data_IF_460295922208
#
_entry.id   IF_460295922208
#
_cell.length_a   1.000
_cell.length_b   1.000
_cell.length_c   1.000
_cell.angle_alpha   90.00
_cell.angle_beta   90.00
_cell.angle_gamma   90.00
#
_symmetry.space_group_name_H-M   'P 1'
#
loop_
_entity.id
_entity.type
_entity.pdbx_description
1 polymer ?
#
# COMPACT_ATOMS: atom_id res chain seq x y z
N UNK A 1 30.82 -24.45 -17.82
CA UNK A 1 31.66 -23.59 -17.50
C UNK A 1 30.92 -22.06 -16.95
N UNK A 2 31.17 -21.70 -15.75
CA UNK A 2 30.74 -20.69 -15.51
C UNK A 2 31.28 -19.68 -16.36
N UNK A 3 31.18 -18.79 -17.04
CA UNK A 3 32.24 -17.53 -17.35
C UNK A 3 32.19 -16.25 -16.15
N UNK A 4 33.30 -15.68 -16.14
CA UNK A 4 33.35 -14.62 -14.77
C UNK A 4 32.76 -13.21 -15.58
N UNK A 5 31.74 -13.04 -15.46
CA UNK A 5 31.10 -11.60 -15.67
C UNK A 5 32.44 -10.27 -15.35
N UNK A 6 32.58 -9.55 -16.23
CA UNK A 6 33.14 -8.62 -16.59
C UNK A 6 32.82 -7.37 -15.21
N UNK A 7 32.01 -6.99 -14.65
CA UNK A 7 31.52 -6.48 -14.19
C UNK A 7 30.96 -6.78 -12.83
N UNK A 8 30.73 -6.19 -11.54
CA UNK A 8 30.30 -6.57 -10.27
C UNK A 8 29.51 -5.79 -9.43
N UNK A 9 28.90 -5.00 -8.96
CA UNK A 9 28.38 -4.18 -7.73
C UNK A 9 27.83 -4.69 -6.68
N UNK A 10 28.38 -4.22 -5.33
CA UNK A 10 27.98 -5.19 -3.95
C UNK A 10 28.08 -3.90 -2.94
N UNK A 11 28.16 -4.78 -1.79
CA UNK A 11 28.11 -4.26 -0.53
C UNK A 11 29.46 -5.08 0.39
N UNK A 12 30.35 -4.36 1.04
CA UNK A 12 31.03 -4.61 2.04
C UNK A 12 31.07 -4.52 3.27
N UNK A 13 30.58 -5.67 4.09
CA UNK A 13 30.19 -5.38 5.62
C UNK A 13 31.60 -5.82 7.06
N UNK A 14 31.23 -5.80 8.07
CA UNK A 14 32.48 -6.14 8.67
C UNK A 14 32.83 -5.17 9.50
N UNK A 15 34.22 -4.78 10.50
CA UNK A 15 35.10 -3.55 10.53
C UNK A 15 34.95 -2.30 10.10
N UNK A 16 34.98 -2.75 8.89
CA UNK A 16 34.61 -1.78 7.59
C UNK A 16 33.10 -1.80 7.23
N UNK A 17 32.65 -1.22 6.48
CA UNK A 17 31.56 -0.92 5.51
C UNK A 17 31.34 -0.35 4.28
N UNK A 18 30.87 -0.16 3.35
CA UNK A 18 31.01 0.32 2.17
C UNK A 18 30.31 -0.31 0.75
N UNK A 19 30.12 0.70 -0.37
CA UNK A 19 29.61 0.15 -1.71
C UNK A 19 31.00 -0.33 -2.13
N UNK A 20 31.00 -1.50 -3.44
CA UNK A 20 31.95 -1.91 -4.13
C UNK A 20 31.59 -2.05 -5.07
N UNK A 21 32.60 -1.80 -5.97
CA UNK A 21 32.50 -1.87 -7.38
C UNK A 21 33.66 -2.79 -8.27
N UNK A 22 33.40 -3.49 -8.64
CA UNK A 22 34.52 -4.74 -9.06
C UNK A 22 34.90 -5.12 -10.70
N UNK A 23 36.04 -4.33 -11.38
CA UNK A 23 35.97 -5.06 -12.78
C UNK A 23 36.90 -6.04 -12.71
N UNK A 24 36.90 -7.18 -13.24
CA UNK A 24 37.51 -8.26 -12.97
C UNK A 24 37.85 -8.37 -14.67
N UNK A 25 38.64 -9.02 -15.30
CA UNK A 25 39.26 -9.50 -16.33
C UNK A 25 40.20 -10.72 -16.30
N UNK A 26 40.40 -11.37 -17.37
CA UNK A 26 41.09 -12.43 -17.83
C UNK A 26 40.69 -13.88 -17.54
N UNK A 27 41.15 -14.91 -17.58
CA UNK A 27 40.52 -16.04 -17.22
C UNK A 27 40.29 -17.03 -16.09
N UNK A 28 39.85 -18.46 -16.03
CA UNK A 28 39.68 -18.92 -15.00
C UNK A 28 41.12 -19.26 -14.14
N UNK A 29 42.36 -19.26 -14.58
CA UNK A 29 43.44 -19.34 -13.52
C UNK A 29 44.23 -18.06 -13.21
N UNK A 30 43.80 -16.88 -14.04
CA UNK A 30 44.24 -15.60 -14.22
C UNK A 30 43.32 -14.80 -14.32
N UNK A 31 43.14 -13.89 -12.71
CA UNK A 31 41.93 -12.94 -12.85
C UNK A 31 42.52 -11.71 -12.44
N UNK A 32 42.88 -10.58 -12.80
CA UNK A 32 43.02 -9.42 -12.79
C UNK A 32 41.71 -8.32 -13.00
N UNK A 33 42.27 -7.72 -11.90
CA UNK A 33 40.79 -6.44 -11.61
C UNK A 33 40.90 -5.24 -11.15
N UNK A 34 40.05 -4.27 -11.08
CA UNK A 34 39.90 -3.31 -9.98
C UNK A 34 39.02 -2.93 -9.05
N UNK A 35 39.40 -3.05 -7.76
CA UNK A 35 38.29 -3.31 -6.93
C UNK A 35 37.91 -1.57 -6.43
N UNK A 36 37.08 -1.10 -6.19
CA UNK A 36 36.70 0.64 -5.75
C UNK A 36 35.86 0.10 -4.82
N UNK A 37 36.34 0.57 -3.56
CA UNK A 37 35.53 0.59 -2.34
C UNK A 37 35.11 2.13 -1.33
N UNK A 38 33.67 2.33 -1.55
CA UNK A 38 33.32 3.49 -1.18
C UNK A 38 33.52 3.39 -0.05
N UNK A 39 34.12 3.07 1.26
CA UNK A 39 33.75 2.71 2.65
C UNK A 39 33.19 4.56 3.22
N UNK A 40 31.90 4.16 3.63
CA UNK A 40 31.04 4.92 4.72
C UNK A 40 31.28 6.12 5.66
N UNK A 41 33.02 6.33 6.23
CA UNK A 41 33.68 7.03 7.08
C UNK A 41 34.55 7.44 6.34
N UNK A 42 35.53 6.50 5.67
CA UNK A 42 36.63 6.75 5.21
C UNK A 42 36.84 7.20 3.75
N UNK A 43 36.04 6.61 3.00
CA UNK A 43 35.51 7.56 1.56
C UNK A 43 36.37 6.40 0.71
N UNK A 44 36.08 7.06 -0.52
CA UNK A 44 36.99 5.95 -2.00
C UNK A 44 38.38 5.72 -1.83
N UNK A 45 38.56 4.62 -1.90
CA UNK A 45 39.40 3.46 -2.12
C UNK A 45 39.55 2.99 -3.25
N UNK A 46 41.11 2.54 -3.77
CA UNK A 46 40.81 1.66 -5.29
C UNK A 46 41.89 0.73 -4.96
N UNK A 47 41.75 -0.55 -5.48
CA UNK A 47 42.91 -1.37 -5.06
C UNK A 47 43.11 -2.13 -6.49
N UNK A 48 44.56 -2.54 -6.48
CA UNK A 48 44.53 -3.47 -8.05
C UNK A 48 44.30 -5.15 -7.12
N UNK A 49 42.99 -5.96 -8.12
CA UNK A 49 43.17 -7.37 -7.71
C UNK A 49 43.92 -8.29 -8.74
N UNK A 50 44.14 -9.49 -8.03
CA UNK A 50 44.92 -10.52 -8.56
C UNK A 50 44.76 -11.95 -8.07
N UNK A 51 43.79 -12.87 -8.63
CA UNK A 51 43.58 -13.99 -8.28
C UNK A 51 43.31 -14.80 -9.28
N UNK A 52 42.35 -15.90 -8.75
CA UNK A 52 41.42 -17.08 -9.52
C UNK A 52 40.17 -17.50 -9.19
N UNK A 53 39.37 -17.99 -10.39
CA UNK A 53 38.34 -18.51 -10.03
C UNK A 53 37.66 -19.73 -10.51
N UNK A 54 37.63 -20.73 -10.23
CA UNK A 54 37.90 -22.07 -10.09
C UNK A 54 37.00 -22.98 -9.54
N UNK A 55 36.27 -23.55 -10.43
CA UNK A 55 34.89 -24.33 -9.53
C UNK A 55 33.91 -23.23 -9.23
N UNK A 56 33.75 -21.83 -9.22
CA UNK A 56 32.71 -21.18 -8.50
C UNK A 56 33.30 -20.52 -7.91
N UNK A 57 34.35 -20.86 -7.31
CA UNK A 57 35.26 -19.89 -5.88
C UNK A 57 36.21 -19.17 -6.61
N UNK A 58 35.94 -17.74 -6.41
CA UNK A 58 37.05 -16.71 -6.50
C UNK A 58 37.97 -16.58 -5.32
N UNK A 59 39.21 -16.25 -5.60
CA UNK A 59 40.08 -16.12 -4.24
C UNK A 59 40.43 -14.67 -5.07
N UNK A 60 40.73 -13.66 -4.31
CA UNK A 60 41.64 -12.60 -4.79
C UNK A 60 42.24 -11.90 -3.55
N UNK A 61 43.61 -11.55 -4.33
CA UNK A 61 44.36 -10.34 -3.42
C UNK A 61 44.51 -9.04 -4.07
N UNK A 62 44.30 -8.12 -3.08
CA UNK A 62 43.87 -6.74 -3.72
C UNK A 62 44.95 -5.88 -2.57
N UNK A 63 45.66 -4.99 -4.16
CA UNK A 63 47.00 -4.61 -2.89
C UNK A 63 46.52 -2.79 -3.26
N UNK A 64 46.63 -1.73 -2.61
CA UNK A 64 46.17 -0.50 -2.30
C UNK A 64 47.05 0.13 -3.79
N UNK A 65 45.75 0.30 -4.13
CA UNK A 65 46.39 1.43 -5.85
C UNK A 65 46.68 3.32 -5.45
N UNK A 66 45.00 3.34 -4.67
CA UNK A 66 44.86 4.43 -4.44
C UNK A 66 44.06 4.88 -2.41
N UNK A 67 44.42 5.84 -1.44
CA UNK A 67 43.46 5.55 -0.44
C UNK A 67 43.56 6.96 -0.37
N UNK A 68 42.48 7.77 0.58
CA UNK A 68 42.91 9.02 1.14
C UNK A 68 43.57 9.34 1.93
N UNK A 69 44.25 10.56 2.01
CA UNK A 69 45.50 10.61 2.82
C UNK A 69 45.46 10.58 4.10
N UNK A 70 46.37 10.34 4.68
CA UNK A 70 47.11 10.38 6.40
C UNK A 70 46.47 8.26 6.76
N UNK A 71 46.03 7.37 5.56
CA UNK A 71 45.13 6.81 6.32
C UNK A 71 46.20 5.14 5.52
N UNK A 72 46.36 4.54 6.61
CA UNK A 72 47.06 3.33 6.62
C UNK A 72 46.31 2.27 6.24
N UNK A 73 46.83 1.05 4.74
CA UNK A 73 46.41 0.15 4.27
C UNK A 73 47.01 -1.28 3.87
N UNK A 74 46.13 -2.40 4.64
CA UNK A 74 46.92 -3.51 4.56
C UNK A 74 46.41 -4.15 3.09
N UNK A 75 47.36 -4.83 2.87
CA UNK A 75 46.88 -5.82 1.75
C UNK A 75 45.17 -6.55 2.13
N UNK A 76 44.31 -6.68 1.13
CA UNK A 76 43.10 -7.39 1.34
C UNK A 76 43.09 -8.88 0.95
N UNK A 77 42.93 -9.76 1.18
CA UNK A 77 42.73 -11.16 0.74
C UNK A 77 40.94 -11.30 0.85
N UNK A 78 40.35 -11.67 -0.21
CA UNK A 78 38.51 -11.94 -0.53
C UNK A 78 38.67 -13.37 -1.19
N UNK A 79 37.87 -14.14 -0.38
CA UNK A 79 37.67 -15.75 -0.76
C UNK A 79 35.47 -15.64 -0.99
N UNK A 80 35.41 -15.63 -1.85
CA UNK A 80 33.97 -15.63 -2.23
C UNK A 80 33.54 -17.01 -3.12
N UNK A 81 32.45 -16.97 -3.20
CA UNK A 81 31.63 -18.29 -3.39
C UNK A 81 30.84 -18.20 -4.64
N UNK A 82 30.45 -18.48 -5.94
CA UNK A 82 29.49 -18.03 -6.54
C UNK A 82 28.15 -19.12 -6.12
N UNK A 83 27.54 -18.82 -6.02
CA UNK A 83 25.95 -18.94 -5.38
C UNK A 83 24.79 -19.47 -6.77
N UNK A 84 24.31 -20.07 -6.29
CA UNK A 84 23.16 -20.56 -7.69
C UNK A 84 22.27 -19.73 -7.80
N UNK A 85 21.88 -18.37 -7.04
CA UNK A 85 21.76 -17.13 -7.73
C UNK A 85 22.20 -15.89 -8.86
N UNK A 86 23.14 -16.27 -9.08
CA UNK A 86 24.72 -15.71 -9.60
C UNK A 86 25.04 -14.94 -8.96
N UNK A 87 25.15 -14.45 -7.71
CA UNK A 87 25.80 -14.10 -6.22
C UNK A 87 26.89 -14.59 -5.90
N UNK A 88 28.65 -13.75 -5.91
CA UNK A 88 29.47 -13.87 -5.32
C UNK A 88 29.18 -13.57 -3.53
N UNK A 89 29.28 -14.31 -2.97
CA UNK A 89 29.50 -14.16 -1.39
C UNK A 89 30.47 -14.82 -0.52
N UNK A 90 30.75 -13.93 0.29
CA UNK A 90 31.89 -14.83 1.22
C UNK A 90 32.54 -13.87 2.08
N UNK A 91 34.27 -13.81 2.15
CA UNK A 91 34.51 -13.11 3.12
C UNK A 91 35.72 -12.48 2.90
N UNK A 92 36.00 -11.31 3.55
CA UNK A 92 37.44 -10.46 3.26
C UNK A 92 38.13 -10.58 4.53
N UNK A 93 39.49 -10.11 4.57
CA UNK A 93 40.45 -10.26 5.53
C UNK A 93 41.81 -9.09 5.16
N UNK A 94 41.94 -7.83 6.18
CA UNK A 94 42.92 -7.61 5.60
C UNK A 94 44.18 -7.64 6.67
N UNK A 95 45.52 -7.53 6.10
CA UNK A 95 46.67 -7.63 6.68
C UNK A 95 47.21 -7.12 8.13
N UNK A 96 46.01 -5.56 8.58
CA UNK A 96 46.06 -5.35 9.36
C UNK A 96 44.77 -5.61 10.62
N UNK A 97 44.19 -6.47 10.33
CA UNK A 97 43.26 -7.34 11.28
C UNK A 97 41.75 -6.84 11.33
N UNK A 98 41.74 -6.10 9.95
CA UNK A 98 40.04 -5.75 9.64
C UNK A 98 39.69 -7.11 8.52
N UNK A 99 38.46 -7.20 9.24
CA UNK A 99 37.85 -8.66 8.40
C UNK A 99 36.40 -8.50 8.25
N UNK A 100 35.87 -8.93 7.65
CA UNK A 100 33.92 -8.96 7.58
C UNK A 100 33.56 -9.89 5.96
N UNK A 101 32.58 -9.28 5.76
CA UNK A 101 31.68 -10.51 4.69
C UNK A 101 31.45 -9.74 3.65
N UNK A 102 31.54 -10.00 2.18
CA UNK A 102 30.73 -9.21 1.04
C UNK A 102 29.59 -10.21 0.32
N UNK A 103 29.22 -9.34 -0.41
CA UNK A 103 28.14 -10.03 -1.29
C UNK A 103 28.23 -9.18 -2.83
N UNK A 104 28.46 -9.63 -3.94
CA UNK A 104 28.25 -9.11 -5.36
C UNK A 104 27.50 -9.54 -6.31
N UNK A 105 27.11 -8.72 -6.88
CA UNK A 105 25.93 -8.60 -7.85
C UNK A 105 26.61 -8.71 -9.30
N UNK A 106 26.47 -9.66 -10.11
CA UNK A 106 27.00 -9.04 -11.67
C UNK A 106 25.94 -7.97 -12.37
N UNK A 107 27.29 -7.14 -13.08
CA UNK A 107 26.72 -6.09 -13.48
C UNK A 107 27.00 -6.44 -15.02
N UNK A 108 26.35 -6.56 -16.04
CA UNK A 108 26.57 -6.80 -17.46
C UNK A 108 25.38 -6.96 -18.42
N UNK A 109 25.65 -6.91 -19.83
CA UNK A 109 24.28 -6.66 -21.09
C UNK A 109 23.63 -7.88 -21.39
N UNK A 110 24.02 -9.19 -19.95
CA UNK A 110 23.14 -10.12 -20.32
C UNK A 110 23.24 -10.76 -19.02
N UNK A 111 22.18 -10.53 -17.84
CA UNK A 111 22.35 -11.41 -16.77
C UNK A 111 21.71 -13.15 -16.99
N UNK A 112 22.60 -13.91 -16.90
CA UNK A 112 21.90 -14.89 -17.27
C UNK A 112 20.62 -15.16 -16.71
N UNK A 113 19.62 -15.98 -17.79
CA UNK A 113 18.23 -16.53 -17.14
C UNK A 113 18.04 -16.95 -15.78
N UNK A 114 17.59 -16.62 -14.69
CA UNK A 114 17.84 -17.38 -13.38
C UNK A 114 16.70 -18.72 -13.86
N UNK A 115 17.83 -20.25 -14.15
CA UNK A 115 16.91 -20.95 -14.54
C UNK A 115 16.89 -22.12 -13.13
N UNK A 116 16.58 -21.31 -12.02
CA UNK A 116 16.20 -21.90 -10.71
C UNK A 116 14.48 -21.44 -10.70
N UNK A 117 13.56 -22.29 -9.72
CA UNK A 117 12.48 -22.05 -9.35
C UNK A 117 12.61 -21.29 -8.21
N UNK A 118 12.49 -20.33 -8.54
CA UNK A 118 12.44 -18.86 -7.48
C UNK A 118 10.90 -19.32 -6.86
N UNK A 119 10.52 -19.39 -5.34
CA UNK A 119 8.85 -19.14 -4.88
C UNK A 119 8.91 -17.95 -5.48
N UNK A 120 8.16 -17.98 -6.73
CA UNK A 120 7.39 -16.81 -6.99
C UNK A 120 6.20 -16.07 -6.41
N UNK A 121 5.94 -16.56 -4.95
CA UNK A 121 4.74 -16.42 -4.23
C UNK A 121 4.87 -14.96 -4.46
N UNK A 122 3.77 -14.05 -4.77
CA UNK A 122 3.42 -12.69 -4.59
C UNK A 122 2.60 -12.99 -3.73
N UNK A 123 2.37 -12.31 -2.46
CA UNK A 123 1.60 -11.86 -1.81
C UNK A 123 0.87 -10.19 -1.73
N UNK A 124 -0.89 -10.93 -1.37
CA UNK A 124 -1.58 -9.65 -1.44
C UNK A 124 -2.41 -9.79 -0.68
N UNK A 125 -2.14 -8.53 0.47
CA UNK A 125 -3.34 -8.44 1.60
C UNK A 125 -4.19 -7.36 1.44
N UNK A 126 -5.42 -7.39 1.35
CA UNK A 126 -6.30 -6.21 1.57
C UNK A 126 -7.33 -6.05 3.07
N UNK A 127 -7.39 -4.73 3.43
CA UNK A 127 -8.33 -4.55 4.11
C UNK A 127 -9.36 -3.06 3.56
N UNK A 128 -10.49 -3.65 3.86
CA UNK A 128 -11.66 -2.82 3.83
C UNK A 128 -12.04 -1.79 5.05
N UNK A 129 -12.33 -0.50 4.67
CA UNK A 129 -12.35 0.73 6.06
C UNK A 129 -14.46 0.85 5.31
N UNK A 130 -14.63 1.28 6.46
CA UNK A 130 -15.43 1.89 6.18
C UNK A 130 -15.87 3.30 6.31
N UNK A 131 -16.63 4.17 6.83
CA UNK A 131 -16.73 5.55 6.88
C UNK A 131 -15.63 7.00 7.47
N UNK A 132 -14.55 7.30 6.16
CA UNK A 132 -13.42 7.43 7.05
C UNK A 132 -13.42 9.01 6.67
N UNK A 133 -12.99 9.87 7.78
CA UNK A 133 -13.17 11.15 7.73
C UNK A 133 -11.81 11.50 8.24
N UNK A 134 -10.51 12.42 6.76
CA UNK A 134 -9.65 12.25 7.20
C UNK A 134 -9.56 14.07 7.06
N UNK A 135 -8.88 14.78 8.31
CA UNK A 135 -7.92 15.98 8.34
C UNK A 135 -6.62 16.68 7.07
N UNK A 136 -6.20 17.86 6.92
CA UNK A 136 -4.94 17.90 6.14
C UNK A 136 -3.96 16.93 6.97
N UNK A 137 -4.06 17.01 8.34
CA UNK A 137 -2.94 16.38 9.09
C UNK A 137 -2.77 14.87 9.23
N UNK A 138 -3.95 14.01 8.90
CA UNK A 138 -3.91 13.05 8.81
C UNK A 138 -3.51 12.16 7.29
N UNK A 139 -3.75 13.03 6.08
CA UNK A 139 -3.06 13.01 4.81
C UNK A 139 -2.02 12.92 4.85
N UNK A 140 -1.19 13.99 5.63
CA UNK A 140 0.14 14.21 5.86
C UNK A 140 0.37 12.82 6.11
N UNK A 141 0.69 12.56 7.49
CA UNK A 141 0.45 10.90 8.12
C UNK A 141 0.66 10.11 7.58
N UNK A 142 -0.46 10.09 6.35
CA UNK A 142 -0.63 8.53 5.72
C UNK A 142 0.68 8.91 4.98
N UNK A 143 0.82 9.78 4.01
CA UNK A 143 1.73 9.87 2.94
C UNK A 143 3.27 9.65 3.60
N UNK A 144 3.27 10.45 4.99
CA UNK A 144 4.49 9.94 5.47
C UNK A 144 5.09 8.87 5.80
N UNK A 145 4.05 7.86 6.44
CA UNK A 145 4.13 6.17 6.42
C UNK A 145 4.25 5.44 5.78
N UNK A 146 4.02 6.10 4.22
CA UNK A 146 3.94 5.15 2.97
C UNK A 146 5.02 5.46 2.82
N UNK A 147 5.56 6.87 2.02
CA UNK A 147 7.25 7.11 1.70
C UNK A 147 8.09 6.72 2.69
N UNK A 148 7.81 6.31 4.51
CA UNK A 148 9.62 5.92 5.58
C UNK A 148 9.28 4.46 4.91
N UNK A 149 8.64 3.83 4.53
CA UNK A 149 8.33 2.06 4.57
C UNK A 149 9.12 1.79 2.98
N UNK A 150 9.48 2.77 2.17
CA UNK A 150 9.57 2.37 0.55
C UNK A 150 11.11 2.82 -0.01
N UNK A 151 11.25 3.53 1.26
CA UNK A 151 12.82 4.28 0.61
C UNK A 151 12.74 5.32 0.09
N UNK A 152 13.24 5.85 -0.69
CA UNK A 152 13.52 7.30 -1.69
C UNK A 152 12.30 7.33 -2.84
N UNK A 153 11.67 6.44 -2.99
CA UNK A 153 10.75 6.12 -3.40
C UNK A 153 9.24 6.97 -3.43
N UNK A 154 8.80 8.21 -4.25
CA UNK A 154 8.25 8.98 -4.29
C UNK A 154 6.39 8.49 -4.36
N UNK A 155 5.76 8.68 -2.85
CA UNK A 155 4.39 8.40 -3.04
C UNK A 155 3.40 9.59 -4.21
N UNK A 156 2.74 8.55 -5.13
CA UNK A 156 2.43 9.41 -5.76
C UNK A 156 0.39 9.34 -5.26
N UNK A 157 -0.13 10.63 -5.85
CA UNK A 157 -1.58 10.99 -4.74
C UNK A 157 -2.37 11.39 -6.04
N UNK A 158 -3.36 10.60 -6.20
CA UNK A 158 -4.18 10.89 -7.72
C UNK A 158 -5.44 11.19 -6.92
N UNK A 159 -5.95 12.56 -7.08
CA UNK A 159 -7.07 13.06 -6.56
C UNK A 159 -8.44 13.75 -7.76
N UNK A 160 -9.40 14.21 -7.59
CA UNK A 160 -10.33 14.52 -8.48
C UNK A 160 -10.01 15.73 -8.85
N UNK A 161 -10.03 17.14 -9.59
CA UNK A 161 -9.65 17.95 -9.88
C UNK A 161 -10.69 18.56 -11.14
N UNK A 162 -11.49 19.73 -10.78
CA UNK A 162 -12.09 20.28 -12.02
C UNK A 162 -12.53 19.14 -12.47
N UNK A 163 -13.07 18.24 -12.55
CA UNK A 163 -13.84 16.79 -13.14
C UNK A 163 -12.81 15.85 -14.02
N UNK A 164 -11.04 16.55 -13.51
CA UNK A 164 -10.33 15.33 -14.17
C UNK A 164 -9.85 14.44 -13.11
N UNK A 165 -8.75 13.41 -13.45
CA UNK A 165 -8.31 13.10 -12.09
C UNK A 165 -6.83 13.38 -12.46
N UNK A 166 -5.97 14.16 -11.48
CA UNK A 166 -4.68 14.43 -11.68
C UNK A 166 -3.97 13.71 -10.65
N UNK A 167 -2.97 13.50 -11.53
CA UNK A 167 -2.08 12.44 -10.62
C UNK A 167 -0.64 13.39 -10.25
N UNK A 168 -0.36 13.39 -9.33
CA UNK A 168 1.03 14.39 -8.73
C UNK A 168 2.01 13.38 -7.58
N UNK A 169 3.43 14.06 -7.42
CA UNK A 169 4.27 13.39 -6.29
C UNK A 169 3.81 13.80 -4.97
N UNK A 170 3.51 13.30 -3.75
CA UNK A 170 3.24 13.78 -2.86
C UNK A 170 3.60 15.46 -2.18
N UNK A 171 5.08 15.22 -2.45
CA UNK A 171 5.93 16.83 -2.52
C UNK A 171 5.32 18.06 -2.81
N UNK A 172 4.63 17.91 -4.06
CA UNK A 172 4.11 18.87 -4.84
C UNK A 172 2.59 18.81 -4.25
N UNK A 173 1.91 17.51 -3.90
CA UNK A 173 0.62 18.11 -3.49
C UNK A 173 0.38 18.47 -1.83
N UNK A 174 1.51 18.14 -1.42
CA UNK A 174 1.32 18.96 -0.32
C UNK A 174 1.77 20.38 -0.26
N UNK A 175 2.55 20.80 -0.99
CA UNK A 175 2.64 22.19 -0.76
C UNK A 175 1.42 23.02 -1.14
N UNK A 176 0.36 22.04 -2.19
CA UNK A 176 -0.88 23.33 -2.44
C UNK A 176 -2.24 22.62 -1.97
N UNK A 177 -2.11 21.60 -0.83
CA UNK A 177 -2.95 20.86 0.16
C UNK A 177 -4.12 21.93 0.46
N UNK A 178 -3.67 23.07 1.21
CA UNK A 178 -4.58 23.84 1.69
C UNK A 178 -5.25 24.63 0.73
N UNK A 179 -5.09 24.17 -0.48
CA UNK A 179 -5.61 25.15 -1.74
C UNK A 179 -6.98 24.05 -2.46
N UNK A 180 -6.36 22.87 -2.27
CA UNK A 180 -7.76 22.05 -2.79
C UNK A 180 -9.30 21.53 -2.19
N UNK A 181 -9.07 22.26 -1.01
CA UNK A 181 -10.71 22.59 -0.22
C UNK A 181 -10.75 21.25 0.35
N UNK A 182 -12.13 20.66 -0.16
CA UNK A 182 -12.65 19.50 -0.03
C UNK A 182 -12.69 18.30 -0.97
N UNK A 183 -11.73 17.10 -0.92
CA UNK A 183 -11.96 16.08 -1.82
C UNK A 183 -12.37 15.03 -1.48
N UNK A 184 -13.34 14.25 -2.36
CA UNK A 184 -14.07 13.67 -2.40
C UNK A 184 -13.64 11.78 -3.02
N UNK A 185 -12.15 11.47 -3.54
CA UNK A 185 -11.70 10.56 -3.84
C UNK A 185 -9.87 11.22 -3.50
N UNK A 186 -9.44 10.20 -3.08
CA UNK A 186 -8.21 10.25 -2.95
C UNK A 186 -7.14 9.11 -2.95
N UNK A 187 -6.41 8.70 -4.04
CA UNK A 187 -5.56 7.11 -4.36
C UNK A 187 -4.27 7.63 -3.64
N UNK A 188 -3.47 7.19 -2.97
CA UNK A 188 -2.16 6.93 -2.64
C UNK A 188 -2.08 6.00 -3.04
N UNK A 189 -0.75 5.48 -4.08
CA UNK A 189 0.17 4.84 -4.60
C UNK A 189 1.73 5.23 -4.03
N UNK A 190 2.65 3.60 -4.54
CA UNK A 190 4.00 3.68 -3.90
C UNK A 190 4.04 2.58 -4.22
N UNK A 191 5.35 2.35 -5.03
CA UNK A 191 5.94 0.96 -5.62
C UNK A 191 7.60 1.26 -5.99
N UNK A 192 7.99 -0.01 -4.89
CA UNK A 192 9.51 -0.54 -4.56
C UNK A 192 9.99 -1.19 -5.12
N UNK A 193 11.25 -1.33 -5.75
CA UNK A 193 11.65 -2.71 -6.16
C UNK A 193 12.09 -3.45 -4.54
N UNK A 194 11.88 -4.84 -4.37
CA UNK A 194 12.47 -5.37 -3.19
C UNK A 194 14.13 -6.15 -3.69
N UNK A 195 14.49 -5.99 -2.63
CA UNK A 195 15.98 -7.40 -2.37
C UNK A 195 15.55 -8.33 -2.74
N UNK A 196 14.74 -9.00 -2.34
CA UNK A 196 14.54 -10.64 -3.11
C UNK A 196 14.22 -10.60 -4.55
N UNK A 197 14.43 -9.48 -5.57
CA UNK A 197 13.55 -9.54 -6.83
C UNK A 197 12.11 -9.06 -6.89
N UNK A 198 11.57 -8.46 -7.46
CA UNK A 198 9.99 -8.37 -7.58
C UNK A 198 9.54 -6.69 -7.73
N UNK A 199 8.70 -6.42 -6.99
CA UNK A 199 8.17 -4.85 -6.86
C UNK A 199 6.91 -5.30 -5.63
N UNK A 200 7.46 -4.25 -4.46
CA UNK A 200 6.51 -4.31 -3.72
C UNK A 200 5.71 -3.14 -4.03
N UNK A 201 4.20 -2.82 -3.70
CA UNK A 201 3.38 -1.99 -3.79
C UNK A 201 2.40 -1.60 -2.38
N UNK A 202 2.35 -0.53 -2.04
CA UNK A 202 1.20 -0.04 -1.33
C UNK A 202 0.35 0.69 -2.04
N UNK A 203 -0.87 0.66 -1.88
CA UNK A 203 -2.10 1.18 -2.74
C UNK A 203 -2.89 1.22 -1.55
N UNK A 204 -3.69 2.89 -1.36
CA UNK A 204 -4.38 3.30 -0.09
C UNK A 204 -5.78 4.20 -1.21
N UNK A 205 -6.94 3.97 -1.29
CA UNK A 205 -7.85 4.24 -2.13
C UNK A 205 -9.02 4.40 -1.14
N UNK A 206 -9.70 5.71 -1.18
CA UNK A 206 -10.70 6.32 -0.44
C UNK A 206 -11.42 6.84 -1.35
N UNK A 207 -12.70 6.75 -0.95
CA UNK A 207 -13.73 7.40 -1.79
C UNK A 207 -15.35 7.59 -1.26
N UNK A 208 -16.16 8.61 -1.74
CA UNK A 208 -17.03 9.12 -1.58
C UNK A 208 -18.28 7.93 -1.89
N UNK A 209 -17.76 7.24 -2.83
CA UNK A 209 -19.04 6.25 -3.89
C UNK A 209 -18.96 5.35 -3.64
N UNK A 210 -17.32 4.74 -3.47
CA UNK A 210 -17.06 3.49 -3.41
C UNK A 210 -16.37 2.76 -2.33
N UNK A 211 -15.41 1.75 -2.25
CA UNK A 211 -14.89 1.32 -0.93
C UNK A 211 -13.66 1.96 -0.73
N UNK A 212 -13.78 2.02 0.43
CA UNK A 212 -12.20 2.46 0.97
C UNK A 212 -11.53 1.29 1.22
N UNK A 213 -9.98 1.09 0.83
CA UNK A 213 -9.10 0.01 1.04
C UNK A 213 -7.68 0.53 1.16
N UNK A 214 -7.19 -0.43 1.47
CA UNK A 214 -5.56 -0.57 1.37
C UNK A 214 -5.14 -2.14 0.53
N UNK A 215 -4.46 -1.81 0.15
CA UNK A 215 -3.64 -2.50 -0.56
C UNK A 215 -2.27 -3.18 -0.53
N UNK A 216 -1.84 -4.16 0.00
CA UNK A 216 -0.55 -4.20 0.10
C UNK A 216 0.02 -5.69 -0.37
N UNK A 217 0.93 -5.21 -1.63
CA UNK A 217 1.79 -6.30 -2.08
C UNK A 217 2.93 -6.24 -2.03
N UNK A 218 3.33 -7.85 -2.13
CA UNK A 218 5.20 -8.17 -1.95
C UNK A 218 5.51 -9.64 -2.31
N UNK A 219 6.73 -9.75 -2.24
CA UNK A 219 7.37 -11.58 -2.27
C UNK A 219 7.18 -11.50 -0.61
N UNK A 220 7.40 -10.97 0.39
CA UNK A 220 7.89 -11.45 1.47
C UNK A 220 5.91 -10.80 2.61
N UNK A 221 5.65 -12.08 2.72
CA UNK A 221 4.21 -12.09 2.98
C UNK A 221 4.11 -12.04 4.40
N UNK A 222 5.41 -11.81 5.68
CA UNK A 222 5.34 -11.00 7.06
C UNK A 222 5.47 -9.70 6.86
N UNK A 223 6.27 -9.10 5.85
CA UNK A 223 6.39 -7.55 5.85
C UNK A 223 5.14 -7.36 5.18
N UNK A 224 4.06 -8.08 4.12
CA UNK A 224 2.66 -7.34 3.63
C UNK A 224 1.99 -7.50 4.32
N UNK A 225 1.94 -8.82 5.77
CA UNK A 225 0.86 -8.30 6.59
C UNK A 225 0.87 -6.97 7.54
N UNK A 226 2.49 -7.45 8.07
CA UNK A 226 3.00 -5.96 8.79
C UNK A 226 2.69 -4.62 8.34
N UNK A 227 2.75 -4.23 7.15
CA UNK A 227 2.32 -3.21 6.74
C UNK A 227 0.99 -2.92 6.55
N UNK A 228 0.13 -3.96 5.99
CA UNK A 228 -1.24 -4.01 5.98
C UNK A 228 -2.02 -3.62 7.29
N UNK A 229 -1.60 -3.95 8.30
CA UNK A 229 -2.07 -3.85 9.49
C UNK A 229 -1.22 -2.29 10.28
N UNK A 230 -0.31 -1.81 10.01
CA UNK A 230 0.41 -0.63 10.46
C UNK A 230 -0.81 0.37 9.43
N UNK A 231 -0.57 0.42 8.85
CA UNK A 231 -1.48 1.24 7.69
C UNK A 231 -3.06 1.62 8.13
N UNK A 232 -3.83 -0.07 8.35
CA UNK A 232 -4.97 0.14 9.41
C UNK A 232 -5.09 0.71 10.73
N UNK A 233 -4.33 0.15 11.21
CA UNK A 233 -4.46 0.69 12.65
C UNK A 233 -4.39 2.46 12.65
N UNK A 234 -3.55 3.04 11.61
CA UNK A 234 -3.39 4.58 11.50
C UNK A 234 -5.06 4.97 10.47
N UNK A 235 -5.92 4.31 9.82
CA UNK A 235 -7.30 4.45 9.31
C UNK A 235 -8.13 4.05 10.39
N UNK A 236 -7.71 2.84 11.21
CA UNK A 236 -9.14 2.80 11.84
C UNK A 236 -9.58 3.52 13.27
N UNK A 237 -8.11 4.13 13.55
CA UNK A 237 -8.63 5.55 14.48
C UNK A 237 -9.17 6.72 13.79
N UNK A 238 -8.86 7.02 12.78
CA UNK A 238 -10.28 7.66 11.61
C UNK A 238 -11.46 7.20 11.37
N UNK A 239 -11.38 6.11 11.08
CA UNK A 239 -13.09 5.69 10.81
C UNK A 239 -13.79 6.27 11.74
N UNK A 240 -15.12 6.23 11.48
CA UNK A 240 -15.96 7.04 11.88
C UNK A 240 -17.29 5.72 12.70
N UNK A 241 -17.24 4.93 13.36
CA UNK A 241 -17.59 3.74 13.86
C UNK A 241 -19.15 3.75 13.76
N UNK A 242 -19.49 5.20 14.34
CA UNK A 242 -20.92 5.35 13.87
C UNK A 242 -21.52 5.28 12.13
N UNK A 243 -20.82 6.11 11.34
CA UNK A 243 -21.10 6.17 10.03
C UNK A 243 -20.95 4.59 9.37
N UNK A 244 -20.07 4.13 9.71
CA UNK A 244 -19.88 2.53 9.28
C UNK A 244 -20.86 2.11 9.69
N UNK A 245 -21.39 1.73 10.79
CA UNK A 245 -22.67 1.14 11.47
C UNK A 245 -23.81 1.48 10.95
N UNK A 246 -23.98 2.96 10.10
CA UNK A 246 -25.22 3.16 9.94
C UNK A 246 -25.27 2.75 8.33
N UNK A 247 -24.26 2.87 7.70
CA UNK A 247 -24.44 1.82 6.15
C UNK A 247 -24.68 0.23 6.39
N UNK A 248 -23.95 -0.22 7.59
CA UNK A 248 -23.92 -1.43 7.85
C UNK A 248 -25.23 -2.22 8.16
N UNK A 249 -26.12 -1.27 8.87
CA UNK A 249 -27.34 -1.15 9.48
C UNK A 249 -28.58 -0.29 8.65
N UNK A 250 -28.39 0.23 7.52
CA UNK A 250 -29.59 0.52 6.74
C UNK A 250 -30.04 -0.76 6.11
N UNK A 251 -28.79 -1.44 5.44
CA UNK A 251 -29.17 -2.66 4.78
C UNK A 251 -30.40 -3.69 6.01
N UNK A 252 -29.95 -3.81 7.57
CA UNK A 252 -30.94 -4.53 8.40
C UNK A 252 -32.04 -3.76 8.11
N UNK A 253 -32.42 -2.30 8.12
CA UNK A 253 -33.72 -1.93 8.16
C UNK A 253 -34.04 -2.53 7.05
N UNK A 254 -33.62 -2.46 5.99
CA UNK A 254 -34.39 -2.90 4.98
C UNK A 254 -34.94 -4.77 4.82
N UNK A 255 -34.18 -5.65 5.84
CA UNK A 255 -34.44 -6.69 6.56
C UNK A 255 -35.88 -6.39 7.34
N UNK A 256 -35.41 -5.45 8.36
CA UNK A 256 -36.66 -5.55 9.15
C UNK A 256 -38.18 -5.46 8.08
N UNK A 257 -38.24 -4.25 7.38
CA UNK A 257 -39.25 -3.81 7.06
C UNK A 257 -39.87 -5.15 5.82
N UNK A 258 -38.53 -5.85 4.91
CA UNK A 258 -39.48 -7.01 4.56
C UNK A 258 -39.64 -8.39 5.33
N UNK A 259 -39.06 -8.43 6.86
CA UNK A 259 -39.80 -9.18 7.50
C UNK A 259 -41.63 -8.53 8.30
N UNK A 260 -41.40 -7.93 8.55
CA UNK A 260 -42.71 -7.15 8.54
C UNK A 260 -43.65 -7.16 7.58
N UNK A 261 -43.38 -6.73 6.05
CA UNK A 261 -44.10 -6.57 5.42
C UNK A 261 -44.58 -8.15 5.41
N UNK A 262 -43.72 -9.37 5.67
CA UNK A 262 -43.80 -10.98 4.98
C UNK A 262 -44.87 -11.34 6.30
N UNK A 263 -44.98 -10.87 7.31
CA UNK A 263 -46.32 -10.80 8.58
C UNK A 263 -47.29 -10.28 8.77
N UNK A 264 -47.26 -8.92 7.96
CA UNK A 264 -48.69 -8.20 7.30
C UNK A 264 -49.29 -8.81 6.41
N UNK A 265 -48.83 -9.63 5.30
CA UNK A 265 -48.87 -9.99 3.74
C UNK A 265 -50.43 -10.81 4.05
N UNK A 266 -50.30 -12.13 5.06
CA UNK A 266 -51.66 -12.79 4.96
C UNK A 266 -52.88 -12.22 5.85
N UNK A 267 -52.67 -10.87 6.43
CA UNK A 267 -53.81 -10.23 6.95
C UNK A 267 -54.64 -9.65 6.22
N UNK A 268 -54.24 -9.69 4.72
CA UNK A 268 -54.67 -8.93 3.75
C UNK A 268 -55.80 -9.47 2.66
N UNK A 269 -56.96 -8.91 2.65
CA UNK A 269 -58.05 -10.07 2.16
C UNK A 269 -57.83 -10.81 0.70
N UNK A 270 -57.34 -9.62 0.01
CA UNK A 270 -57.31 -9.99 -1.47
C UNK A 270 -56.17 -10.01 -2.05
N UNK A 271 -55.61 -10.85 -2.80
CA UNK A 271 -54.38 -11.22 -4.31
C UNK A 271 -53.92 -9.86 -4.17
N UNK A 272 -55.15 -9.03 -4.82
CA UNK A 272 -54.67 -7.39 -5.52
C UNK A 272 -54.11 -6.21 -4.16
N UNK A 273 -55.08 -6.49 -3.28
CA UNK A 273 -53.92 -6.05 -2.20
C UNK A 273 -52.40 -6.44 -1.80
N UNK A 274 -52.70 -7.61 -1.88
CA UNK A 274 -51.15 -7.98 -1.09
C UNK A 274 -50.16 -7.74 -2.38
N UNK A 275 -50.88 -7.74 -3.65
CA UNK A 275 -49.28 -7.55 -4.60
C UNK A 275 -49.29 -5.58 -4.74
N UNK A 276 -50.45 -5.46 -4.27
CA UNK A 276 -50.10 -3.31 -3.95
C UNK A 276 -49.02 -3.18 -2.59
N UNK A 277 -49.14 -4.10 -1.90
CA UNK A 277 -49.17 -3.84 -0.60
C UNK A 277 -47.05 -4.24 -0.95
N UNK A 278 -46.90 -5.41 -1.15
CA UNK A 278 -45.40 -5.84 -1.46
C UNK A 278 -44.74 -4.85 -2.51
N UNK A 279 -45.57 -4.17 -3.52
CA UNK A 279 -44.97 -3.22 -4.38
C UNK A 279 -44.65 -1.89 -4.16
N UNK A 280 -45.25 -1.43 -3.15
CA UNK A 280 -45.19 -0.42 -2.13
C UNK A 280 -43.96 -0.51 -1.45
N UNK A 281 -43.77 -1.60 -0.91
CA UNK A 281 -42.53 -2.01 0.12
C UNK A 281 -41.73 -1.97 -0.63
N UNK A 282 -41.07 -2.36 -1.71
CA UNK A 282 -40.09 -2.71 -2.67
C UNK A 282 -39.28 -1.24 -3.14
N UNK A 283 -40.97 -0.26 -3.47
CA UNK A 283 -40.61 1.01 -3.44
C UNK A 283 -39.75 1.92 -2.71
N UNK A 284 -40.68 2.13 -1.49
CA UNK A 284 -39.68 2.40 -0.16
C UNK A 284 -38.08 2.07 -0.07
N UNK A 285 -37.81 0.34 -0.60
CA UNK A 285 -37.21 0.22 -0.14
C UNK A 285 -35.67 0.56 -1.43
N UNK A 286 -35.94 0.72 -2.47
CA UNK A 286 -35.15 1.62 -3.37
C UNK A 286 -34.91 2.58 -3.13
N UNK A 287 -36.27 3.60 -2.93
CA UNK A 287 -36.01 4.99 -2.87
C UNK A 287 -35.20 5.22 -1.45
N UNK A 288 -35.08 4.27 -0.09
CA UNK A 288 -34.40 4.75 0.71
C UNK A 288 -33.06 3.86 0.49
N UNK A 289 -32.55 3.17 -0.39
CA UNK A 289 -31.33 2.71 -0.98
C UNK A 289 -30.59 3.56 -1.76
N UNK A 290 -31.59 4.72 -2.80
CA UNK A 290 -31.12 5.48 -3.18
C UNK A 290 -30.73 6.94 -2.78
N UNK A 291 -31.57 7.40 -1.53
CA UNK A 291 -31.43 8.35 -0.49
C UNK A 291 -29.96 7.94 0.22
N UNK A 292 -29.94 6.84 0.59
CA UNK A 292 -29.02 6.13 1.41
C UNK A 292 -27.62 6.57 0.67
N UNK A 293 -27.47 5.87 -0.77
CA UNK A 293 -26.22 6.38 -1.58
C UNK A 293 -25.85 7.72 -1.65
N UNK A 294 -27.48 8.29 -1.78
CA UNK A 294 -27.17 10.34 -1.95
C UNK A 294 -26.43 11.13 -0.57
N UNK A 295 -26.62 10.44 -0.09
CA UNK A 295 -26.64 11.11 1.68
C UNK A 295 -25.58 10.89 2.69
N UNK A 296 -25.13 9.61 2.85
CA UNK A 296 -23.85 9.04 3.81
C UNK A 296 -22.84 8.53 2.93
N UNK A 297 -22.12 9.71 2.98
CA UNK A 297 -20.83 9.34 1.75
C UNK A 297 -19.66 8.30 2.67
N UNK A 298 -18.93 7.52 1.86
CA UNK A 298 -18.19 6.39 2.07
C UNK A 298 -16.87 7.26 2.89
N UNK A 299 -15.86 8.57 2.16
CA UNK A 299 -14.87 9.24 2.99
C UNK A 299 -15.13 10.58 2.36
N UNK A 300 -14.78 11.42 3.47
CA UNK A 300 -14.64 13.18 3.09
C UNK A 300 -13.36 13.53 3.36
N UNK A 301 -12.80 13.99 3.14
CA UNK A 301 -11.28 14.59 3.16
C UNK A 301 -11.44 15.76 2.89
N UNK A 302 -10.94 16.41 4.23
CA UNK A 302 -10.72 17.27 4.27
C UNK A 302 -9.39 18.30 4.26
N UNK A 303 -9.34 19.04 3.01
CA UNK A 303 -7.77 19.06 2.79
C UNK A 303 -7.37 21.01 3.04
N UNK A 304 -8.46 21.64 3.39
CA UNK A 304 -9.05 23.06 3.58
C UNK A 304 -8.58 23.27 5.43
N UNK A 305 -8.21 24.45 5.80
CA UNK A 305 -8.27 23.97 7.58
C UNK A 305 -9.53 24.30 8.35
N UNK A 306 -10.90 24.32 7.64
CA UNK A 306 -12.11 24.30 8.04
C UNK A 306 -12.66 23.31 8.82
N UNK A 307 -12.02 22.82 10.01
CA UNK A 307 -12.54 21.76 10.72
C UNK A 307 -13.94 22.21 10.95
N UNK A 308 -15.13 20.56 10.19
CA UNK A 308 -16.14 20.68 9.90
C UNK A 308 -17.10 20.68 11.62
N UNK A 309 -18.16 21.80 10.71
CA UNK A 309 -18.71 22.08 11.88
C UNK A 309 -19.68 20.46 12.62
N UNK A 310 -20.18 20.49 13.89
CA UNK A 310 -20.74 19.47 14.63
C UNK A 310 -21.88 19.23 13.66
N UNK A 311 -23.13 20.02 12.92
CA UNK A 311 -23.90 20.14 12.07
C UNK A 311 -23.47 19.17 11.06
N UNK A 312 -22.69 19.89 10.28
CA UNK A 312 -21.36 18.35 9.56
C UNK A 312 -21.41 17.33 9.90
N UNK A 313 -20.95 17.08 10.61
CA UNK A 313 -20.57 15.48 11.45
C UNK A 313 -21.57 14.83 11.95
N UNK A 314 -22.96 15.23 12.37
CA UNK A 314 -24.32 14.46 12.51
C UNK A 314 -25.13 14.54 11.93
N UNK A 315 -25.21 15.38 10.91
CA UNK A 315 -26.22 15.40 9.67
C UNK A 315 -26.32 14.58 9.55
N UNK A 316 -25.93 13.53 8.47
CA UNK A 316 -25.99 12.66 7.91
C UNK A 316 -26.25 11.43 8.45
N UNK A 317 -26.20 11.15 10.17
CA UNK A 317 -26.33 10.68 11.38
C UNK A 317 -28.04 10.84 11.12
N UNK A 318 -28.37 12.04 11.29
CA UNK A 318 -29.95 12.12 12.01
C UNK A 318 -30.86 11.80 10.78
N UNK A 319 -30.30 12.23 9.34
CA UNK A 319 -31.02 11.80 8.51
C UNK A 319 -31.51 10.61 8.22
N UNK A 320 -30.24 9.82 8.32
CA UNK A 320 -30.27 8.39 8.27
C UNK A 320 -31.76 7.83 9.26
N UNK A 321 -31.27 8.50 10.60
CA UNK A 321 -33.08 7.93 11.25
C UNK A 321 -34.07 8.51 10.95
N UNK A 322 -34.10 9.87 10.41
CA UNK A 322 -35.27 10.01 9.99
C UNK A 322 -36.13 9.50 8.32
N UNK A 323 -35.01 8.74 7.70
CA UNK A 323 -35.31 8.34 6.94
C UNK A 323 -35.71 6.97 6.92
N UNK A 324 -35.32 6.54 8.39
CA UNK A 324 -35.88 5.32 8.59
C UNK A 324 -37.46 4.94 9.57
N UNK A 325 -37.07 6.35 10.05
CA UNK A 325 -38.71 6.19 11.05
C UNK A 325 -39.96 6.85 9.95
N UNK A 326 -39.57 7.64 9.32
CA UNK A 326 -40.56 7.71 8.53
C UNK A 326 -41.00 6.66 7.15
N UNK A 327 -40.13 5.93 6.99
CA UNK A 327 -40.31 4.80 6.35
C UNK A 327 -41.27 3.67 6.57
N UNK A 328 -40.95 3.37 8.01
CA UNK A 328 -41.41 2.53 8.51
C UNK A 328 -43.38 3.08 9.15
N UNK A 329 -43.41 4.25 9.23
CA UNK A 329 -44.28 4.87 9.22
C UNK A 329 -45.02 4.81 7.75
N UNK A 330 -44.51 5.58 6.81
CA UNK A 330 -44.78 5.68 5.52
C UNK A 330 -45.70 3.79 5.10
N UNK A 331 -44.83 2.48 5.68
CA UNK A 331 -45.26 1.49 5.62
C UNK A 331 -46.40 0.80 6.02
N UNK A 332 -46.74 1.33 7.49
CA UNK A 332 -47.88 1.33 8.27
C UNK A 332 -49.07 2.11 7.72
N UNK A 333 -48.86 3.30 7.39
CA UNK A 333 -50.28 3.98 7.25
C UNK A 333 -50.61 3.03 5.69
N UNK A 334 -49.49 2.75 4.67
CA UNK A 334 -50.49 1.86 3.54
C UNK A 334 -50.88 0.90 3.68
N UNK A 335 -50.32 -0.15 5.18
CA UNK A 335 -51.25 -1.31 5.63
C UNK A 335 -51.91 -1.10 5.74
N UNK A 336 -52.31 0.22 6.87
CA UNK A 336 -53.56 0.60 7.07
C UNK A 336 -54.93 0.88 6.66
N UNK A 337 -54.66 1.89 5.43
CA UNK A 337 -55.02 2.03 4.55
C UNK A 337 -55.61 0.77 3.43
N UNK A 338 -54.84 -0.18 3.12
CA UNK A 338 -55.46 -1.49 2.35
C UNK A 338 -55.90 -2.69 3.18
N UNK A 339 -56.08 -2.08 4.45
CA UNK A 339 -56.80 -3.17 5.44
C UNK A 339 -58.20 -2.20 5.61
N UNK A 340 -58.18 -1.11 5.53
CA UNK A 340 -59.73 -0.17 5.63
C UNK A 340 -59.23 -0.15 7.26
N UNK A 341 -58.28 0.23 7.81
CA UNK A 341 -58.70 0.45 9.22
C UNK A 341 -58.24 2.22 9.14
N UNK A 342 -57.69 2.41 8.51
CA UNK A 342 -56.93 4.13 8.29
C UNK A 342 -57.86 4.50 6.92
N UNK A 343 -58.79 5.83 7.34
CA UNK A 343 -59.78 6.36 6.32
C UNK A 343 -58.66 7.53 5.70
N UNK A 344 -58.12 7.39 4.69
CA UNK A 344 -57.62 8.65 3.60
C UNK A 344 -58.55 10.38 4.35
N UNK A 345 -57.48 10.70 4.48
CA UNK A 345 -57.87 12.32 5.31
C UNK A 345 -58.77 13.38 4.05
N UNK A 346 -58.63 12.72 3.30
CA UNK A 346 -59.56 13.59 1.50
C UNK A 346 -60.94 13.02 0.90
N UNK A 347 -61.07 11.80 1.99
CA UNK A 347 -61.76 10.90 1.47
C UNK A 347 -63.01 11.22 2.29
#
# INVERSE_FOLDING_TARGET
MAELIKRWAGHLYGTNTGNLFVELEGSSNDVHGTVRLMDAVFGLSIFTAVGTFIDGSLTLRCAVEQAPEGLEFGEITVEATLSPDGTLRGDWRSTLGTAGTLALFPHGETAPAQTGPRPERLHIALREFGALSMTPDDVRSLIQVLGNETGSQPVVVTYPDGGLEVSRFAADFERDLSQLGTVHALRLNVQAPEPSGGTRAISVELSRDGVNQVRVQGMDGVWVRGKLEAIADLLRRRERWMLTRVRKWGLNFNTLLIIGAAVALPDLATMGRRAVFASAIFAIIVLISALHRRFVPGAVIYLSPRSPGLVERAGPQALSWIIAASSALAASVIYGLLKGEVRWPWG
#
